data_IF_682817736372
#
_entry.id   IF_682817736372
#
_cell.length_a   1.000
_cell.length_b   1.000
_cell.length_c   1.000
_cell.angle_alpha   90.00
_cell.angle_beta   90.00
_cell.angle_gamma   90.00
#
_symmetry.space_group_name_H-M   'P 1'
#
loop_
_entity.id
_entity.type
_entity.pdbx_description
1 polymer ?
#
# COMPACT_ATOMS: atom_id res chain seq x y z
N UNK A 1 -7.32 6.71 -1.25
CA UNK A 1 -8.21 6.48 -2.42
C UNK A 1 -7.74 7.79 -3.27
N UNK A 2 -6.92 8.83 -3.02
CA UNK A 2 -7.18 10.12 -3.98
C UNK A 2 -5.34 9.65 -5.14
N UNK A 3 -4.94 8.19 -4.54
CA UNK A 3 -4.14 8.06 -5.50
C UNK A 3 -3.88 8.39 -7.06
N UNK A 4 -5.27 7.69 -7.78
CA UNK A 4 -5.12 7.92 -9.26
C UNK A 4 -5.41 9.01 -9.96
N UNK A 5 -6.41 9.67 -9.18
CA UNK A 5 -6.59 11.21 -9.12
C UNK A 5 -5.31 12.07 -8.84
N UNK A 6 -4.46 11.73 -8.29
CA UNK A 6 -3.11 12.62 -7.94
C UNK A 6 -2.42 12.47 -8.93
N UNK A 7 -2.39 10.65 -9.65
CA UNK A 7 -1.83 10.24 -10.56
C UNK A 7 -2.07 11.01 -11.58
N UNK A 8 -3.62 11.41 -12.25
CA UNK A 8 -3.64 12.27 -13.54
C UNK A 8 -3.50 13.70 -13.58
N UNK A 9 -3.11 14.23 -12.06
CA UNK A 9 -2.98 15.40 -11.73
C UNK A 9 -1.88 16.19 -12.01
N UNK A 10 -1.17 15.36 -11.33
CA UNK A 10 0.32 15.55 -12.13
C UNK A 10 1.22 15.19 -13.23
N UNK A 11 0.40 14.52 -13.94
CA UNK A 11 1.05 14.11 -15.20
C UNK A 11 0.51 14.27 -16.57
N UNK A 12 -0.70 14.92 -16.20
CA UNK A 12 -2.42 15.33 -16.93
C UNK A 12 -1.96 14.20 -18.17
N UNK A 13 -1.87 14.36 -19.18
CA UNK A 13 -2.29 13.57 -20.57
C UNK A 13 -1.40 12.64 -20.24
N UNK A 14 -2.04 11.19 -19.41
CA UNK A 14 -1.52 9.96 -19.52
C UNK A 14 -1.88 9.14 -20.37
N UNK A 15 -1.32 8.55 -21.11
CA UNK A 15 -2.09 7.18 -21.98
C UNK A 15 -2.73 5.92 -21.49
N UNK A 16 -3.64 6.00 -21.76
CA UNK A 16 -4.60 4.79 -21.44
C UNK A 16 -3.84 3.44 -20.44
N UNK A 17 -2.96 3.47 -21.49
CA UNK A 17 -1.81 1.66 -21.14
C UNK A 17 -1.14 2.39 -19.77
N UNK A 18 -0.85 3.34 -19.61
CA UNK A 18 -0.07 3.80 -18.32
C UNK A 18 -1.54 4.04 -17.18
N UNK A 19 -2.28 4.17 -17.46
CA UNK A 19 -3.42 4.25 -16.49
C UNK A 19 -3.98 3.13 -15.94
N UNK A 20 -3.56 1.84 -16.88
CA UNK A 20 -3.90 0.35 -16.34
C UNK A 20 -3.42 0.12 -15.61
N UNK A 21 -1.82 -0.10 -16.16
CA UNK A 21 -0.96 -0.40 -15.08
C UNK A 21 -0.76 0.20 -13.91
N UNK A 22 -1.15 1.30 -13.71
CA UNK A 22 -1.27 2.06 -12.75
C UNK A 22 -2.09 1.38 -11.85
N UNK A 23 -3.16 1.52 -11.72
CA UNK A 23 -4.58 0.61 -11.34
C UNK A 23 -4.21 -0.18 -11.26
N UNK A 24 -3.68 -1.44 -11.99
CA UNK A 24 -3.26 -3.11 -11.69
C UNK A 24 -2.30 -2.63 -10.54
N UNK A 25 -1.24 -1.60 -10.54
CA UNK A 25 -0.19 -1.95 -9.05
C UNK A 25 -1.33 -1.58 -7.64
N UNK A 26 -1.82 -0.63 -8.32
CA UNK A 26 -2.64 -0.08 -6.84
C UNK A 26 -3.37 -1.18 -6.31
N UNK A 27 -4.71 -2.22 -7.21
CA UNK A 27 -5.10 -3.21 -6.71
C UNK A 27 -4.70 -4.11 -6.68
N UNK A 28 -3.06 -4.43 -6.74
CA UNK A 28 -1.98 -5.90 -6.38
C UNK A 28 -1.84 -5.38 -4.96
N UNK A 29 -1.41 -3.86 -4.49
CA UNK A 29 -1.24 -3.67 -3.25
C UNK A 29 -2.49 -3.48 -2.43
N UNK A 30 -3.63 -3.27 -2.80
CA UNK A 30 -4.62 -3.27 -2.24
C UNK A 30 -5.30 -5.38 -1.76
N UNK A 31 -4.86 -6.25 -2.73
CA UNK A 31 -4.70 -6.99 -2.49
C UNK A 31 -4.33 -7.98 -1.13
N UNK A 32 -2.76 -7.40 -1.65
CA UNK A 32 -1.64 -7.88 -0.67
C UNK A 32 -2.32 -7.21 0.90
N UNK A 33 -2.51 -6.49 1.08
CA UNK A 33 -2.75 -5.93 2.34
C UNK A 33 -4.15 -6.35 2.91
N UNK A 34 -4.85 -7.07 2.23
CA UNK A 34 -6.50 -7.63 2.65
C UNK A 34 -6.84 -8.32 2.62
N UNK A 35 -5.67 -9.61 1.66
CA UNK A 35 -5.70 -10.81 1.00
C UNK A 35 -5.85 -11.62 2.65
N UNK A 36 -5.35 -11.75 3.47
CA UNK A 36 -4.39 -11.82 4.75
C UNK A 36 -3.23 -13.10 4.42
N UNK A 37 -2.98 -13.51 2.96
CA UNK A 37 -1.93 -14.11 2.58
C UNK A 37 -0.91 -13.26 2.25
N UNK A 38 0.35 -13.82 2.97
CA UNK A 38 1.96 -13.50 2.92
C UNK A 38 2.16 -14.65 2.03
N UNK A 39 2.18 -14.62 0.74
CA UNK A 39 3.07 -15.43 0.03
C UNK A 39 4.61 -15.64 -0.64
N UNK A 40 5.16 -16.32 -1.15
CA UNK A 40 6.74 -16.02 -1.35
C UNK A 40 7.04 -14.77 -2.89
N UNK A 41 5.94 -14.38 -3.49
CA UNK A 41 5.68 -13.80 -4.29
C UNK A 41 4.82 -12.52 -3.84
N UNK A 42 5.33 -12.18 -3.02
CA UNK A 42 4.46 -11.03 -2.47
C UNK A 42 5.38 -9.66 -2.59
N UNK A 43 4.87 -8.35 -2.75
CA UNK A 43 5.74 -7.67 -3.17
C UNK A 43 6.56 -7.11 -1.76
N UNK A 44 5.93 -7.44 -0.87
CA UNK A 44 6.28 -7.15 0.69
C UNK A 44 8.35 -7.64 0.31
N UNK A 45 7.87 -8.89 0.08
CA UNK A 45 9.37 -10.14 -0.29
C UNK A 45 10.28 -9.28 -1.01
N UNK A 46 9.69 -8.87 -2.25
CA UNK A 46 10.70 -7.79 -3.35
C UNK A 46 10.79 -6.19 -2.71
N UNK A 47 10.09 -5.77 -1.95
CA UNK A 47 9.87 -4.04 -1.70
C UNK A 47 10.02 -4.30 -0.02
N UNK A 48 10.64 -4.05 0.89
CA UNK A 48 10.60 -4.22 1.80
C UNK A 48 10.07 -3.20 2.85
N UNK A 49 9.68 -1.85 2.17
CA UNK A 49 8.65 -0.90 2.26
C UNK A 49 7.41 -0.83 2.18
N UNK A 50 6.90 -1.75 1.35
CA UNK A 50 5.72 -2.17 1.30
C UNK A 50 4.77 -2.54 2.51
N UNK A 51 3.96 -2.21 2.78
CA UNK A 51 3.34 -3.03 3.58
C UNK A 51 2.81 -4.27 3.57
N UNK A 52 2.64 -5.18 4.37
CA UNK A 52 2.43 -6.50 4.58
C UNK A 52 0.78 -6.90 4.74
N UNK A 53 0.16 -7.66 4.77
CA UNK A 53 -0.98 -8.43 5.25
C UNK A 53 -1.25 -7.95 6.80
N UNK A 54 -0.41 -8.76 7.63
CA UNK A 54 -0.02 -8.56 9.14
C UNK A 54 -0.16 -7.22 9.83
N UNK A 55 0.08 -5.90 8.80
CA UNK A 55 0.61 -4.45 9.48
C UNK A 55 -0.53 -4.00 9.02
N UNK A 56 -1.32 -4.61 8.24
CA UNK A 56 -3.05 -4.34 8.27
C UNK A 56 -4.14 -5.10 8.97
N UNK A 57 -3.85 -5.55 9.10
CA UNK A 57 -4.46 -6.75 10.07
C UNK A 57 -4.55 -6.44 11.64
N UNK A 58 -3.24 -5.63 12.03
CA UNK A 58 -3.34 -5.49 13.62
C UNK A 58 -3.79 -4.25 13.44
N UNK A 59 -3.91 -3.20 12.66
CA UNK A 59 -4.23 -1.77 12.43
C UNK A 59 -6.19 -2.18 12.79
N UNK A 60 -6.64 -3.15 11.86
CA UNK A 60 -7.90 -3.58 12.09
C UNK A 60 -8.06 -4.43 13.18
N UNK A 61 -7.04 -5.05 14.15
CA UNK A 61 -7.62 -5.53 15.39
C UNK A 61 -7.24 -4.07 16.58
N UNK A 62 -6.31 -3.48 16.36
CA UNK A 62 -5.92 -2.60 17.54
C UNK A 62 -6.43 -0.54 17.18
N UNK A 63 -6.99 -0.77 15.69
CA UNK A 63 -7.00 0.91 15.94
C UNK A 63 -6.29 2.34 16.15
N UNK A 64 -5.07 1.90 16.53
CA UNK A 64 -4.17 2.95 17.26
C UNK A 64 -2.89 3.47 16.33
N UNK A 65 -2.53 1.93 15.58
CA UNK A 65 -1.38 2.79 14.82
C UNK A 65 -1.55 1.48 13.59
N UNK A 66 -0.80 1.86 13.01
CA UNK A 66 -0.22 1.44 11.37
C UNK A 66 -1.31 1.72 10.35
N UNK A 67 -1.22 3.29 10.58
CA UNK A 67 -2.10 3.85 9.70
C UNK A 67 -2.06 3.98 7.92
N UNK A 68 -0.60 3.53 7.63
CA UNK A 68 -0.03 3.67 6.17
C UNK A 68 -0.96 2.27 5.78
N UNK A 69 -1.47 2.54 4.73
CA UNK A 69 -2.09 1.10 3.61
C UNK A 69 -1.48 1.02 2.96
N UNK A 70 0.06 1.00 2.36
CA UNK A 70 0.59 1.10 1.43
C UNK A 70 1.97 0.85 1.38
N UNK A 71 2.53 1.92 2.00
CA UNK A 71 3.76 2.02 2.29
C UNK A 71 4.39 2.21 4.23
N UNK A 72 5.18 1.23 4.52
CA UNK A 72 5.27 0.99 5.77
C UNK A 72 6.17 2.61 6.56
N UNK A 73 7.12 3.06 5.29
CA UNK A 73 7.68 4.21 5.80
C UNK A 73 7.19 5.34 6.76
N UNK A 74 5.72 5.33 5.94
CA UNK A 74 5.27 6.68 6.80
C UNK A 74 4.83 6.50 7.86
N UNK A 75 4.21 5.42 8.74
CA UNK A 75 4.32 5.24 9.87
C UNK A 75 5.34 4.94 10.92
N UNK A 76 6.69 5.09 9.98
CA UNK A 76 8.22 5.01 10.96
C UNK A 76 8.50 6.33 10.54
N UNK A 77 8.37 7.30 9.58
CA UNK A 77 8.56 8.67 10.15
C UNK A 77 7.58 9.50 10.90
N UNK A 78 6.47 8.93 10.39
CA UNK A 78 5.33 9.22 11.91
C UNK A 78 5.56 9.35 12.87
N UNK A 79 6.29 8.02 13.60
CA UNK A 79 6.22 7.24 15.03
C UNK A 79 4.81 6.15 15.10
N UNK A 80 3.71 6.63 14.08
CA UNK A 80 2.50 5.31 14.23
C UNK A 80 2.73 4.05 14.03
N UNK A 81 4.06 3.57 13.85
CA UNK A 81 4.85 2.64 13.60
C UNK A 81 5.34 1.63 14.67
N UNK A 82 5.49 2.09 15.88
CA UNK A 82 6.21 1.92 17.01
C UNK A 82 5.61 -0.07 17.58
N UNK A 83 4.16 0.03 16.84
CA UNK A 83 3.72 -1.30 17.91
C UNK A 83 3.78 -2.17 17.00
N UNK A 84 4.42 -2.65 15.91
CA UNK A 84 4.44 -3.35 14.70
C UNK A 84 6.29 -3.34 14.31
#
# INVERSE_FOLDING_TARGET
MLGSFSFCYYFGNVHVISMFFWITFKLCQSIEAHSGYDIPFSINCFFPLSANPDHHDYHHMAFVSNFASSFIVWDRLIGTGAKY
#
